data_IF_341439796567
#
_entry.id   IF_341439796567
#
_cell.length_a   1.000
_cell.length_b   1.000
_cell.length_c   1.000
_cell.angle_alpha   90.00
_cell.angle_beta   90.00
_cell.angle_gamma   90.00
#
_symmetry.space_group_name_H-M   'P 1'
#
loop_
_entity.id
_entity.type
_entity.pdbx_description
1 polymer ?
#
# COMPACT_ATOMS: atom_id res chain seq x y z
N UNK A 1 -31.11 -10.08 -3.56
CA UNK A 1 -29.73 -9.70 -4.21
C UNK A 1 -28.41 -9.14 -3.22
N UNK A 2 -29.08 -8.02 -2.93
CA UNK A 2 -28.10 -7.44 -1.95
C UNK A 2 -28.10 -8.13 -0.84
N UNK A 3 -28.75 -9.34 -0.31
CA UNK A 3 -28.23 -10.52 1.01
C UNK A 3 -27.72 -11.55 0.37
N UNK A 4 -27.10 -11.57 -0.82
CA UNK A 4 -26.09 -12.63 -1.19
C UNK A 4 -25.38 -12.64 -0.78
N UNK A 5 -24.91 -14.13 -0.27
CA UNK A 5 -23.47 -13.90 -0.03
C UNK A 5 -22.34 -13.47 -0.76
N UNK A 6 -22.41 -14.30 -2.31
CA UNK A 6 -21.86 -13.80 -3.48
C UNK A 6 -22.18 -12.57 -3.41
N UNK A 7 -22.76 -11.64 -3.28
CA UNK A 7 -22.66 -9.99 -3.32
C UNK A 7 -21.94 -9.81 -2.25
N UNK A 8 -21.74 -9.61 -1.00
CA UNK A 8 -21.49 -9.62 0.04
C UNK A 8 -19.79 -9.86 0.23
N UNK A 9 -19.38 -10.83 -0.64
CA UNK A 9 -17.81 -11.17 -0.86
C UNK A 9 -17.35 -10.43 -2.27
N UNK A 10 -18.58 -10.35 -3.11
CA UNK A 10 -17.54 -9.50 -4.33
C UNK A 10 -17.00 -7.56 -3.35
N UNK A 11 -18.43 -7.25 -2.32
CA UNK A 11 -18.48 -6.12 -2.44
C UNK A 11 -17.02 -6.19 -1.26
N UNK A 12 -16.55 -7.28 -0.51
CA UNK A 12 -15.29 -7.19 0.40
C UNK A 12 -14.21 -7.53 -0.71
N UNK A 13 -14.13 -7.79 -1.75
CA UNK A 13 -12.69 -8.03 -2.13
C UNK A 13 -12.83 -6.69 -2.92
N UNK A 14 -13.38 -5.75 -3.42
CA UNK A 14 -13.58 -4.72 -3.75
C UNK A 14 -13.46 -3.40 -3.01
N UNK A 15 -13.57 -3.89 -1.75
CA UNK A 15 -13.28 -2.93 -0.39
C UNK A 15 -11.93 -3.08 -0.33
N UNK A 16 -11.67 -4.10 0.13
CA UNK A 16 -9.64 -4.72 0.25
C UNK A 16 -8.83 -4.34 -0.97
N UNK A 17 -9.11 -4.37 -2.40
CA UNK A 17 -8.33 -3.82 -3.43
C UNK A 17 -8.64 -2.32 -3.65
N UNK A 18 -9.88 -2.07 -2.89
CA UNK A 18 -9.48 -0.36 -2.84
C UNK A 18 -7.98 0.13 -1.71
N UNK A 19 -8.34 -0.48 -0.46
CA UNK A 19 -7.62 -0.53 0.71
C UNK A 19 -6.16 -0.56 0.33
N UNK A 20 -5.60 -1.45 -0.64
CA UNK A 20 -4.42 -1.65 -1.46
C UNK A 20 -3.77 -0.57 -2.03
N UNK A 21 -4.93 -0.54 -2.71
CA UNK A 21 -4.45 1.17 -4.32
C UNK A 21 -4.40 2.50 -2.73
N UNK A 22 -5.38 2.46 -1.86
CA UNK A 22 -5.10 4.07 -1.80
C UNK A 22 -3.27 3.58 -0.31
N UNK A 23 -3.11 2.41 -0.07
CA UNK A 23 -1.86 2.33 0.80
C UNK A 23 -0.70 2.62 -0.41
N UNK A 24 -1.25 2.18 -1.38
CA UNK A 24 0.03 2.23 -2.10
C UNK A 24 0.93 3.89 -2.68
N UNK A 25 -0.34 4.54 -3.20
CA UNK A 25 -0.19 5.86 -3.09
C UNK A 25 -0.07 6.92 -2.30
N UNK A 26 -0.34 5.76 -1.00
CA UNK A 26 0.17 6.71 0.37
C UNK A 26 1.44 6.55 0.51
N UNK A 27 1.99 5.33 0.57
CA UNK A 27 3.30 5.05 0.54
C UNK A 27 4.54 6.15 -0.18
N UNK A 28 3.75 6.02 -1.47
CA UNK A 28 4.51 6.44 -2.39
C UNK A 28 4.71 8.28 -2.38
N UNK A 29 3.36 8.51 -2.34
CA UNK A 29 3.26 10.41 -1.72
C UNK A 29 3.94 10.91 -0.23
N UNK A 30 3.82 10.09 0.75
CA UNK A 30 4.85 10.41 1.67
C UNK A 30 5.90 10.08 2.30
N UNK A 31 6.54 9.01 1.10
CA UNK A 31 7.98 8.82 0.83
C UNK A 31 8.68 9.79 0.11
N UNK A 32 7.69 10.24 -1.17
CA UNK A 32 8.46 11.62 -2.35
C UNK A 32 8.66 12.31 -1.33
N UNK A 33 7.59 13.19 -0.30
CA UNK A 33 8.21 14.22 0.64
C UNK A 33 9.03 13.98 1.57
N UNK A 34 9.73 12.88 1.84
CA UNK A 34 10.41 12.44 2.86
C UNK A 34 11.97 12.30 2.16
N UNK A 35 11.85 11.51 0.85
CA UNK A 35 13.13 10.89 0.02
C UNK A 35 13.13 10.85 -1.18
N UNK A 36 12.11 11.82 -1.22
CA UNK A 36 12.06 12.27 -3.22
C UNK A 36 11.54 11.46 -3.56
N UNK A 37 11.81 11.42 -4.88
CA UNK A 37 11.17 10.52 -5.97
C UNK A 37 11.39 9.07 -5.92
N UNK A 38 10.49 7.97 -5.51
CA UNK A 38 11.00 6.76 -5.95
C UNK A 38 11.56 6.61 -6.94
N UNK A 39 12.49 5.39 -7.20
CA UNK A 39 12.99 4.98 -8.77
C UNK A 39 12.02 3.70 -9.35
N UNK A 40 12.11 3.17 -10.18
CA UNK A 40 10.77 2.75 -10.79
C UNK A 40 11.01 1.14 -10.07
N UNK A 41 12.08 0.33 -9.41
CA UNK A 41 12.34 -0.56 -9.10
C UNK A 41 11.75 -0.46 -7.49
N UNK A 42 11.88 0.06 -6.75
CA UNK A 42 11.20 0.69 -5.34
C UNK A 42 9.49 0.70 -5.64
N UNK A 43 9.15 1.51 -6.65
CA UNK A 43 7.73 1.66 -7.08
C UNK A 43 6.92 0.77 -6.81
N UNK A 44 7.77 0.03 -8.59
CA UNK A 44 7.20 -1.66 -8.52
C UNK A 44 7.18 -3.12 -7.48
N UNK A 45 8.22 -2.74 -6.52
CA UNK A 45 7.56 -3.61 -5.35
C UNK A 45 7.24 -3.33 -4.04
N UNK A 46 6.75 -1.64 -4.17
CA UNK A 46 5.78 -1.40 -3.05
C UNK A 46 4.44 -1.69 -3.74
N UNK A 47 3.78 -1.46 -5.10
CA UNK A 47 2.66 -1.84 -6.23
C UNK A 47 2.71 -3.17 -6.46
N UNK A 48 3.78 -3.98 -5.68
CA UNK A 48 3.48 -5.75 -6.04
C UNK A 48 3.23 -6.30 -4.51
N UNK A 49 3.17 -5.36 -3.44
CA UNK A 49 2.34 -5.47 -2.15
C UNK A 49 1.15 -5.96 -2.17
N UNK A 50 0.41 -6.80 -1.63
CA UNK A 50 -1.18 -7.32 -1.89
C UNK A 50 -1.48 -7.13 -0.38
N UNK A 51 -0.23 -7.84 0.70
CA UNK A 51 -0.77 -7.86 1.92
C UNK A 51 -0.75 -6.45 2.54
N UNK A 52 -2.07 -6.38 3.75
CA UNK A 52 -2.37 -5.05 3.62
C UNK A 52 -2.16 -4.91 4.95
N UNK A 53 -1.39 -5.69 6.13
CA UNK A 53 -0.79 -5.58 6.99
C UNK A 53 1.05 -4.87 6.77
N UNK A 54 1.25 -6.11 5.75
CA UNK A 54 2.63 -5.41 5.68
C UNK A 54 2.64 -3.57 5.06
N UNK A 55 1.71 -3.37 4.26
CA UNK A 55 1.53 -1.78 3.95
C UNK A 55 1.07 -1.22 4.86
N UNK A 56 0.42 -1.34 5.74
CA UNK A 56 0.88 -0.24 7.03
C UNK A 56 1.49 -0.49 7.89
N UNK A 57 2.42 -1.64 7.82
CA UNK A 57 3.49 -1.48 8.61
C UNK A 57 4.47 -0.69 7.50
N UNK A 58 4.36 -0.17 6.43
CA UNK A 58 5.22 0.36 5.49
C UNK A 58 5.09 1.88 5.20
N UNK A 59 3.43 2.24 5.90
CA UNK A 59 3.39 3.07 6.34
C UNK A 59 3.99 3.87 7.88
N UNK A 60 4.15 3.04 8.68
CA UNK A 60 4.36 3.49 9.94
C UNK A 60 6.01 3.74 10.12
N UNK A 61 6.68 2.60 9.27
CA UNK A 61 8.21 2.58 9.19
C UNK A 61 8.40 4.02 8.35
N UNK A 62 7.74 4.51 7.41
CA UNK A 62 7.76 5.56 6.44
C UNK A 62 8.38 6.87 7.64
N UNK A 63 7.88 6.77 8.79
CA UNK A 63 8.19 7.66 9.84
C UNK A 63 9.24 7.86 10.55
N UNK A 64 10.19 6.65 10.54
CA UNK A 64 11.07 6.37 10.96
C UNK A 64 12.17 6.28 10.56
N UNK A 65 12.17 6.11 9.25
CA UNK A 65 13.03 5.60 8.28
C UNK A 65 13.70 7.24 7.49
N UNK A 66 15.10 6.80 7.05
CA UNK A 66 15.67 8.13 6.34
C UNK A 66 15.86 8.28 4.56
N UNK A 67 15.44 6.71 4.35
CA UNK A 67 15.42 6.81 2.81
C UNK A 67 14.22 5.02 2.41
N UNK A 68 14.20 5.36 1.45
CA UNK A 68 13.71 4.36 0.43
C UNK A 68 14.10 3.13 0.76
N UNK A 69 16.11 2.58 0.50
CA UNK A 69 16.17 1.70 0.99
C UNK A 69 16.09 1.14 2.23
N UNK A 70 16.08 2.04 3.17
CA UNK A 70 15.77 1.94 4.73
C UNK A 70 14.37 1.12 4.99
N UNK A 71 13.50 1.60 4.02
CA UNK A 71 12.38 1.26 3.55
C UNK A 71 11.74 0.36 3.41
N UNK A 72 12.41 -0.25 2.37
CA UNK A 72 12.26 -1.82 1.84
C UNK A 72 13.32 -2.84 2.05
N UNK A 73 14.22 -2.11 2.41
CA UNK A 73 14.89 -3.55 3.99
C UNK A 73 14.24 -4.16 4.44
#
# INVERSE_FOLDING_TARGET
MRESVTYQAILEEGREEGGIRELHRMILRQGRVRFGEADEAVRQQIEAIRDIDRLEDLTERLVIVSSWDELMA
#
